data_IF_048193268830
#
_entry.id   IF_048193268830
#
_cell.length_a   1.000
_cell.length_b   1.000
_cell.length_c   1.000
_cell.angle_alpha   90.00
_cell.angle_beta   90.00
_cell.angle_gamma   90.00
#
_symmetry.space_group_name_H-M   'P 1'
#
loop_
_entity.id
_entity.type
_entity.pdbx_description
1 polymer ?
#
# COMPACT_ATOMS: atom_id res chain seq x y z
N UNK A 1 25.81 10.02 29.14
CA UNK A 1 24.55 11.37 27.96
C UNK A 1 23.92 10.53 26.88
N UNK A 2 25.18 10.07 26.27
CA UNK A 2 24.72 9.72 24.73
C UNK A 2 23.90 8.44 24.66
N UNK A 3 24.01 7.50 25.31
CA UNK A 3 22.84 6.13 25.45
C UNK A 3 21.01 6.79 25.73
N UNK A 4 20.76 7.60 26.43
CA UNK A 4 19.38 8.15 26.63
C UNK A 4 19.00 8.72 25.45
N UNK A 5 19.55 9.87 24.84
CA UNK A 5 19.54 10.18 23.72
C UNK A 5 19.12 9.80 22.92
N UNK A 6 19.77 8.42 22.27
CA UNK A 6 19.36 7.63 21.28
C UNK A 6 18.40 7.16 21.93
N UNK A 7 17.69 6.94 22.92
CA UNK A 7 16.71 5.59 23.27
C UNK A 7 15.66 6.55 22.97
N UNK A 8 15.53 8.15 23.41
CA UNK A 8 14.46 9.21 23.63
C UNK A 8 13.72 9.20 22.06
N UNK A 9 15.08 9.11 21.05
CA UNK A 9 15.06 9.57 19.90
C UNK A 9 14.45 8.53 19.06
N UNK A 10 14.50 7.17 19.42
CA UNK A 10 14.27 5.75 19.15
C UNK A 10 12.77 5.63 19.41
N UNK A 11 12.05 5.80 20.41
CA UNK A 11 10.61 6.08 21.04
C UNK A 11 9.64 7.16 20.06
N UNK A 12 10.09 8.51 20.17
CA UNK A 12 9.45 9.17 19.80
C UNK A 12 9.14 9.09 17.89
N UNK A 13 10.76 8.23 17.45
CA UNK A 13 10.21 8.14 15.79
C UNK A 13 9.14 6.89 15.56
N UNK A 14 9.54 6.20 17.07
CA UNK A 14 8.03 5.01 16.65
C UNK A 14 6.60 5.45 16.59
N UNK A 15 6.48 6.18 17.78
CA UNK A 15 5.32 6.62 18.38
C UNK A 15 4.76 7.29 16.77
N UNK A 16 5.45 8.28 16.17
CA UNK A 16 5.61 9.11 14.78
C UNK A 16 5.58 8.32 13.66
N UNK A 17 5.44 6.95 13.65
CA UNK A 17 5.10 6.21 12.59
C UNK A 17 3.31 5.25 12.78
N UNK A 18 3.13 4.61 14.02
CA UNK A 18 2.16 4.47 14.52
C UNK A 18 0.84 5.23 14.55
N UNK A 19 0.83 6.61 14.76
CA UNK A 19 -0.25 7.75 14.54
C UNK A 19 -0.49 7.89 13.24
N UNK A 20 0.46 7.22 12.19
CA UNK A 20 -0.18 7.60 10.54
C UNK A 20 -0.47 6.38 9.77
N UNK A 21 -0.14 5.22 10.83
CA UNK A 21 -0.45 3.88 9.90
C UNK A 21 -1.78 3.52 10.60
N UNK A 22 -2.52 4.20 11.83
CA UNK A 22 -3.54 4.15 12.54
C UNK A 22 -4.44 5.15 11.84
N UNK A 23 -3.97 6.65 11.28
CA UNK A 23 -4.90 7.58 10.56
C UNK A 23 -5.18 7.32 9.01
N UNK A 24 -3.97 6.48 8.33
CA UNK A 24 -4.15 5.91 7.19
C UNK A 24 -5.35 5.21 7.04
N UNK A 25 -5.36 4.14 8.61
CA UNK A 25 -6.36 3.13 7.95
C UNK A 25 -7.58 3.99 8.60
N UNK A 26 -7.79 4.54 9.50
CA UNK A 26 -8.89 5.37 9.84
C UNK A 26 -10.11 5.88 8.52
N UNK A 27 -9.00 6.78 7.92
CA UNK A 27 -9.63 7.69 6.79
C UNK A 27 -9.68 6.57 5.98
N UNK A 28 -9.32 5.34 5.42
CA UNK A 28 -9.70 4.69 4.21
C UNK A 28 -10.51 3.49 4.89
N UNK A 29 -10.77 3.20 6.26
CA UNK A 29 -12.15 2.38 6.24
C UNK A 29 -12.95 2.18 5.88
N UNK A 30 -13.64 2.77 5.57
CA UNK A 30 -15.03 2.71 4.80
C UNK A 30 -14.57 2.49 3.31
N UNK A 31 -15.84 2.23 2.59
CA UNK A 31 -15.87 1.53 1.23
C UNK A 31 -16.25 2.83 0.23
N UNK A 32 -16.90 3.83 0.81
CA UNK A 32 -17.02 5.28 -0.11
C UNK A 32 -15.19 6.04 -0.22
N UNK A 33 -14.67 6.40 0.84
CA UNK A 33 -13.50 6.73 0.88
C UNK A 33 -12.84 6.36 0.06
N UNK A 34 -12.57 4.61 0.10
CA UNK A 34 -11.59 3.96 -0.19
C UNK A 34 -11.68 3.88 -1.94
N UNK A 35 -13.45 4.11 -2.64
CA UNK A 35 -13.44 4.04 -3.52
C UNK A 35 -13.20 4.68 -4.21
N UNK A 36 -13.74 5.97 -3.45
CA UNK A 36 -12.67 7.55 -4.53
C UNK A 36 -11.33 7.31 -4.20
N UNK A 37 -10.34 6.73 -3.47
CA UNK A 37 -9.44 6.87 -3.85
C UNK A 37 -9.20 5.79 -5.21
N UNK A 38 -9.86 4.51 -5.07
CA UNK A 38 -9.49 3.99 -6.15
C UNK A 38 -10.11 4.44 -7.39
N UNK A 39 -11.07 5.19 -7.96
CA UNK A 39 -11.00 6.18 -8.76
C UNK A 39 -10.26 6.85 -9.51
N UNK A 40 -9.82 7.57 -8.34
CA UNK A 40 -8.50 9.01 -8.71
C UNK A 40 -7.46 8.18 -9.35
N UNK A 41 -6.92 6.95 -8.54
CA UNK A 41 -5.87 6.11 -9.34
C UNK A 41 -5.97 5.76 -10.66
N UNK A 42 -7.01 5.40 -10.64
CA UNK A 42 -7.33 4.31 -11.92
C UNK A 42 -8.32 5.37 -13.38
N UNK A 43 -8.54 6.63 -13.04
CA UNK A 43 -9.49 7.40 -13.93
C UNK A 43 -10.55 7.04 -13.93
N UNK A 44 -11.30 5.94 -13.12
CA UNK A 44 -12.36 5.09 -13.36
C UNK A 44 -13.66 6.17 -12.57
N UNK A 45 -14.77 5.67 -12.58
CA UNK A 45 -16.15 6.50 -12.13
C UNK A 45 -16.95 5.75 -11.27
N UNK A 46 -16.53 4.66 -10.89
CA UNK A 46 -17.72 3.77 -9.66
C UNK A 46 -18.35 4.60 -8.90
N UNK A 47 -19.57 4.10 -9.07
CA UNK A 47 -20.35 4.95 -8.18
C UNK A 47 -20.92 4.48 -6.81
N UNK A 48 -21.09 3.44 -7.03
CA UNK A 48 -21.68 2.37 -6.00
C UNK A 48 -20.31 1.88 -5.06
N UNK A 49 -20.76 2.57 -3.58
CA UNK A 49 -19.36 1.47 -2.79
C UNK A 49 -19.29 0.07 -2.27
N UNK A 50 -20.76 -0.91 -2.56
CA UNK A 50 -21.04 -2.03 -2.89
C UNK A 50 -20.07 -2.57 -3.81
N UNK A 51 -19.77 -2.01 -4.94
CA UNK A 51 -18.90 -2.85 -6.51
C UNK A 51 -17.46 -3.06 -5.29
N UNK A 52 -17.09 -2.65 -4.12
CA UNK A 52 -16.18 -3.34 -3.45
C UNK A 52 -16.13 -4.75 -2.62
N UNK A 53 -15.19 -5.30 -2.98
CA UNK A 53 -15.25 -6.57 -1.65
C UNK A 53 -13.66 -6.11 -1.26
N UNK A 54 -13.85 -6.00 0.05
CA UNK A 54 -13.11 -5.43 0.95
C UNK A 54 -12.51 -7.04 1.42
N UNK A 55 -11.14 -7.52 1.65
CA UNK A 55 -10.78 -8.81 1.60
C UNK A 55 -9.47 -8.68 2.41
N UNK A 56 -9.05 -7.92 3.24
CA UNK A 56 -8.05 -7.60 4.08
C UNK A 56 -7.55 -8.75 4.47
N UNK A 57 -5.84 -8.66 4.89
CA UNK A 57 -5.90 -9.70 5.24
C UNK A 57 -5.34 -9.72 6.85
N UNK A 58 -6.41 -10.45 7.94
CA UNK A 58 -5.99 -10.79 9.04
C UNK A 58 -5.16 -11.77 9.80
N UNK A 59 -3.64 -10.76 10.31
CA UNK A 59 -2.39 -11.95 10.55
C UNK A 59 -2.30 -13.13 9.94
N UNK A 60 -1.24 -12.92 9.58
CA UNK A 60 -0.80 -14.45 9.07
C UNK A 60 0.21 -14.90 10.18
N UNK A 61 0.04 -16.28 10.74
CA UNK A 61 0.59 -16.70 11.84
C UNK A 61 2.09 -16.78 11.94
N UNK A 62 2.35 -16.75 10.62
CA UNK A 62 4.61 -16.98 10.78
C UNK A 62 5.21 -16.33 10.45
N UNK A 63 4.40 -14.64 9.47
CA UNK A 63 5.30 -13.85 9.17
C UNK A 63 4.86 -12.50 9.88
N UNK A 64 3.97 -12.43 10.72
CA UNK A 64 3.54 -11.19 11.56
C UNK A 64 3.01 -10.26 10.35
N UNK A 65 2.67 -10.65 9.18
CA UNK A 65 2.33 -9.52 7.86
C UNK A 65 1.52 -9.44 7.14
N UNK A 66 0.77 -8.00 8.37
CA UNK A 66 -0.72 -7.53 7.93
C UNK A 66 -0.07 -6.54 6.51
N UNK A 67 -1.36 -6.48 5.64
CA UNK A 67 -1.49 -5.40 4.57
C UNK A 67 -2.12 -4.53 5.18
N UNK A 68 -2.43 -3.39 4.99
CA UNK A 68 -2.90 -1.78 4.95
C UNK A 68 -4.60 -2.27 4.35
N UNK A 69 -4.79 -2.09 3.10
CA UNK A 69 -5.72 -3.07 2.93
C UNK A 69 -6.00 -3.39 1.43
N UNK A 70 -6.35 -5.02 1.26
CA UNK A 70 -7.08 -5.38 0.37
C UNK A 70 -8.26 -5.44 -0.59
N UNK A 71 -8.62 -5.54 -1.32
CA UNK A 71 -10.03 -5.44 -1.83
C UNK A 71 -10.19 -5.53 -3.12
N UNK A 72 -11.17 -6.24 -4.09
CA UNK A 72 -12.00 -6.59 -5.38
C UNK A 72 -12.54 -5.65 -5.80
N UNK A 73 -12.52 -5.05 -6.87
CA UNK A 73 -13.24 -3.99 -7.51
C UNK A 73 -12.87 -4.31 -9.31
N UNK A 74 -14.04 -4.61 -10.32
CA UNK A 74 -14.06 -4.34 -11.59
C UNK A 74 -13.06 -5.61 -12.21
N UNK A 75 -13.04 -6.71 -11.27
CA UNK A 75 -11.98 -8.11 -11.88
C UNK A 75 -10.46 -7.72 -11.46
N UNK A 76 -10.11 -6.69 -10.46
CA UNK A 76 -8.90 -6.42 -9.76
C UNK A 76 -8.95 -6.52 -8.97
N UNK A 77 -7.68 -7.48 -8.38
CA UNK A 77 -7.33 -7.30 -7.04
C UNK A 77 -6.07 -6.60 -6.47
N UNK A 78 -7.30 -5.59 -5.54
CA UNK A 78 -5.81 -4.47 -5.12
C UNK A 78 -5.43 -4.17 -4.18
N UNK A 79 -4.42 -4.52 -4.02
CA UNK A 79 -3.41 -4.37 -2.91
C UNK A 79 -2.60 -2.93 -2.16
N UNK A 80 -2.98 -2.02 -1.21
CA UNK A 80 -2.70 -0.73 -0.81
C UNK A 80 -2.30 -0.53 0.15
N UNK A 81 -0.86 -0.21 0.21
CA UNK A 81 0.13 0.03 1.23
C UNK A 81 0.22 1.00 1.65
N UNK A 82 0.42 1.56 2.89
CA UNK A 82 1.45 2.78 3.41
C UNK A 82 2.13 2.74 4.43
N UNK A 83 3.39 3.45 3.73
CA UNK A 83 4.74 3.45 4.22
C UNK A 83 5.39 4.52 4.49
N UNK A 84 5.21 4.74 6.06
CA UNK A 84 6.68 6.05 6.19
C UNK A 84 7.75 6.04 6.11
N UNK A 85 8.83 4.97 5.26
CA UNK A 85 10.13 4.50 5.09
C UNK A 85 9.90 4.22 3.92
N UNK A 86 10.94 4.34 2.84
CA UNK A 86 10.70 4.35 1.82
C UNK A 86 12.06 2.70 2.04
N UNK A 87 10.76 1.94 1.23
CA UNK A 87 10.91 0.26 1.36
C UNK A 87 11.58 -0.02 -0.31
N UNK A 88 12.71 -0.45 -0.86
CA UNK A 88 12.43 -1.10 -1.82
C UNK A 88 12.00 -2.55 -1.83
N UNK A 89 12.26 -3.08 -0.82
CA UNK A 89 11.39 -4.75 -1.07
C UNK A 89 10.15 -4.97 -0.80
N UNK A 90 9.25 -3.75 -1.08
CA UNK A 90 7.88 -3.78 -1.35
C UNK A 90 7.39 -4.99 -2.26
N UNK A 91 7.88 -5.37 -3.94
CA UNK A 91 7.50 -5.91 -4.48
C UNK A 91 7.78 -7.29 -3.83
N UNK A 92 8.83 -8.10 -2.82
CA UNK A 92 8.76 -9.11 -2.51
C UNK A 92 7.97 -9.00 -1.37
N UNK A 93 7.82 -8.45 -0.53
CA UNK A 93 6.21 -8.48 0.34
C UNK A 93 4.78 -8.82 -0.42
N UNK A 94 4.59 -7.67 -1.87
CA UNK A 94 3.67 -7.85 -2.53
C UNK A 94 3.22 -9.48 -3.40
N UNK A 95 4.08 -10.27 -3.48
CA UNK A 95 4.15 -11.58 -4.11
C UNK A 95 3.39 -12.71 -2.90
N UNK A 96 4.41 -12.63 -1.16
CA UNK A 96 3.78 -13.09 -0.12
C UNK A 96 1.99 -12.73 0.23
N UNK A 97 2.09 -11.41 -0.31
CA UNK A 97 0.15 -10.71 0.05
C UNK A 97 -0.51 -11.68 -1.43
N UNK A 98 -0.12 -11.28 -2.38
CA UNK A 98 -1.00 -11.86 -2.91
C UNK A 98 -1.18 -13.11 -3.44
N UNK A 99 0.15 -14.38 -2.92
CA UNK A 99 0.28 -15.55 -2.73
C UNK A 99 -1.35 -15.58 -1.86
N UNK A 100 -1.52 -15.51 -0.82
CA UNK A 100 -2.48 -15.67 -0.05
C UNK A 100 -3.99 -15.01 -0.27
N UNK A 101 -3.52 -13.80 -0.64
CA UNK A 101 -5.19 -13.38 -1.27
C UNK A 101 -5.94 -14.36 -2.34
N UNK A 102 -4.70 -14.65 -3.26
CA UNK A 102 -5.42 -15.98 -4.08
C UNK A 102 -5.41 -17.22 -3.63
N UNK A 103 -4.80 -17.60 -2.69
CA UNK A 103 -5.24 -18.40 -1.99
C UNK A 103 -7.03 -18.74 -1.21
N UNK A 104 -7.42 -17.67 -0.86
CA UNK A 104 -8.36 -16.87 -0.20
C UNK A 104 -9.36 -17.29 -1.32
N UNK A 105 -8.84 -16.48 -2.44
CA UNK A 105 -10.11 -16.28 -3.37
C UNK A 105 -10.41 -17.59 -4.43
N UNK A 106 -9.02 -18.44 -4.41
CA UNK A 106 -9.29 -19.78 -4.86
C UNK A 106 -10.40 -20.81 -4.20
N UNK A 107 -10.35 -20.60 -2.71
CA UNK A 107 -11.02 -21.47 -2.15
C UNK A 107 -12.52 -20.72 -2.24
N UNK A 108 -12.65 -19.47 -1.40
CA UNK A 108 -14.16 -18.74 -1.46
C UNK A 108 -14.99 -19.25 -2.80
N UNK A 109 -14.28 -19.27 -4.49
CA UNK A 109 -15.00 -19.42 -5.42
C UNK A 109 -14.94 -20.94 -6.16
N UNK A 110 -14.56 -21.48 -4.99
CA UNK A 110 -14.39 -23.00 -5.17
C UNK A 110 -13.62 -23.26 -6.32
N UNK A 111 -12.72 -22.95 -6.74
CA UNK A 111 -11.88 -22.74 -8.18
C UNK A 111 -10.98 -24.55 -7.91
N UNK A 112 -11.36 -24.65 -9.10
CA UNK A 112 -10.42 -26.36 -9.29
C UNK A 112 -9.03 -26.51 -10.39
N UNK A 113 -8.01 -25.53 -9.29
CA UNK A 113 -7.07 -25.45 -9.89
C UNK A 113 -5.81 -26.81 -10.17
N UNK A 114 -6.50 -28.06 -9.88
CA UNK A 114 -5.69 -29.25 -10.38
C UNK A 114 -6.50 -29.50 -12.01
N UNK A 115 -7.46 -28.88 -12.31
CA UNK A 115 -8.00 -29.50 -13.55
C UNK A 115 -7.88 -28.51 -14.94
N UNK A 116 -7.89 -29.36 -15.85
CA UNK A 116 -7.21 -28.88 -17.54
C UNK A 116 -7.94 -27.30 -17.92
N UNK A 117 -9.01 -27.40 -17.13
CA UNK A 117 -9.87 -25.53 -17.76
C UNK A 117 -8.81 -25.05 -17.12
N UNK A 118 -8.29 -23.92 -17.52
CA UNK A 118 -7.95 -22.56 -17.02
C UNK A 118 -9.10 -21.90 -16.01
N UNK A 119 -8.31 -21.62 -15.10
CA UNK A 119 -8.70 -20.91 -13.96
C UNK A 119 -8.59 -19.25 -14.26
N UNK A 120 -9.57 -18.49 -14.21
CA UNK A 120 -9.37 -17.10 -13.99
C UNK A 120 -9.03 -16.34 -13.23
N UNK A 121 -8.00 -15.79 -12.83
CA UNK A 121 -8.66 -14.97 -11.53
C UNK A 121 -8.18 -13.57 -11.55
N UNK A 122 -8.50 -12.32 -10.53
CA UNK A 122 -8.77 -10.85 -11.03
C UNK A 122 -6.89 -10.29 -11.07
N UNK A 123 -6.81 -9.45 -12.02
CA UNK A 123 -5.60 -8.93 -12.05
C UNK A 123 -5.48 -8.20 -10.99
N UNK A 124 -4.04 -8.55 -10.43
CA UNK A 124 -3.56 -7.74 -9.60
C UNK A 124 -3.01 -6.40 -9.39
N UNK A 125 -3.09 -5.41 -8.30
CA UNK A 125 -2.50 -4.55 -8.61
C UNK A 125 -1.87 -3.68 -7.87
N UNK A 126 -0.82 -3.52 -7.36
CA UNK A 126 0.12 -3.06 -6.21
C UNK A 126 -0.13 -1.69 -6.16
N UNK A 127 -0.36 -0.93 -5.05
CA UNK A 127 0.12 0.49 -4.52
C UNK A 127 0.09 0.84 -3.62
N UNK A 128 1.55 1.41 -3.38
CA UNK A 128 1.87 1.65 -1.81
C UNK A 128 2.17 3.17 -2.24
N UNK A 129 1.40 3.94 -0.94
CA UNK A 129 1.70 5.39 -0.82
C UNK A 129 2.97 6.17 0.12
N UNK A 130 3.56 6.73 -0.37
CA UNK A 130 4.56 6.76 0.72
C UNK A 130 4.22 8.13 1.01
N UNK A 131 4.81 7.96 2.35
CA UNK A 131 4.58 9.28 3.46
C UNK A 131 6.06 9.43 4.28
N UNK A 132 7.20 8.97 3.60
CA UNK A 132 8.24 9.28 4.71
C UNK A 132 8.68 10.80 4.41
N UNK A 133 9.52 11.02 4.96
CA UNK A 133 10.48 12.51 5.16
C UNK A 133 12.15 12.44 4.20
N UNK A 134 12.47 11.28 3.63
CA UNK A 134 13.42 11.44 2.34
C UNK A 134 12.50 11.73 1.24
N UNK A 135 13.16 12.16 0.68
CA UNK A 135 12.63 13.13 -0.71
C UNK A 135 12.63 12.11 -1.96
N UNK A 136 11.63 12.06 -2.34
CA UNK A 136 11.10 10.65 -3.23
C UNK A 136 10.22 11.86 -4.42
N UNK A 137 10.50 11.26 -5.59
CA UNK A 137 9.62 11.86 -6.95
C UNK A 137 7.91 11.44 -6.56
N UNK A 138 7.37 11.54 -7.53
CA UNK A 138 5.97 11.68 -7.43
C UNK A 138 5.46 10.07 -7.47
N UNK A 139 6.15 9.31 -8.31
CA UNK A 139 6.13 7.96 -8.48
C UNK A 139 7.12 7.22 -8.85
N UNK A 140 7.09 6.04 -8.56
CA UNK A 140 8.67 5.24 -8.61
C UNK A 140 8.34 4.26 -8.67
N UNK A 141 8.54 2.97 -10.18
CA UNK A 141 8.11 1.74 -10.12
C UNK A 141 9.50 0.53 -9.28
N UNK A 142 8.55 -0.22 -8.71
CA UNK A 142 9.42 -0.93 -7.51
C UNK A 142 9.36 -2.41 -8.08
N UNK A 143 10.42 -2.69 -8.64
CA UNK A 143 10.42 -4.48 -9.40
C UNK A 143 11.07 -5.50 -8.62
N UNK A 144 10.54 -6.64 -8.55
CA UNK A 144 10.91 -7.87 -8.02
C UNK A 144 12.30 -8.37 -8.56
N UNK A 145 12.47 -8.12 -9.50
CA UNK A 145 13.85 -8.20 -10.25
C UNK A 145 14.68 -7.70 -9.74
N UNK A 146 14.49 -6.45 -9.57
CA UNK A 146 15.66 -5.49 -9.08
C UNK A 146 16.09 -6.31 -7.30
N UNK A 147 15.95 -7.35 -6.67
CA UNK A 147 16.27 -7.97 -5.80
C UNK A 147 16.65 -8.88 -6.00
N UNK A 148 16.73 -9.51 -7.16
CA UNK A 148 17.41 -11.24 -7.63
C UNK A 148 18.95 -10.73 -7.66
N UNK A 149 19.71 -11.60 -7.25
CA UNK A 149 21.25 -11.77 -7.38
C UNK A 149 22.05 -12.11 -8.97
N UNK A 150 21.15 -13.28 -9.74
CA UNK A 150 21.53 -13.24 -10.79
C UNK A 150 20.81 -12.24 -11.54
N UNK A 151 21.79 -11.71 -12.28
CA UNK A 151 21.24 -10.22 -13.32
C UNK A 151 21.44 -10.61 -14.63
N UNK A 152 21.77 -12.05 -15.18
CA UNK A 152 21.56 -12.32 -16.35
C UNK A 152 20.13 -11.96 -17.14
N UNK A 153 20.42 -12.26 -18.86
CA UNK A 153 19.39 -11.17 -19.87
C UNK A 153 18.29 -12.06 -19.94
N UNK A 154 18.47 -13.33 -19.16
CA UNK A 154 17.03 -13.77 -19.06
C UNK A 154 15.81 -12.86 -18.28
N UNK A 155 14.44 -12.97 -18.64
CA UNK A 155 13.38 -12.67 -18.27
C UNK A 155 12.98 -13.63 -16.69
N UNK A 156 12.60 -13.02 -15.77
CA UNK A 156 12.58 -14.21 -14.40
C UNK A 156 10.72 -14.48 -14.79
N UNK A 157 10.87 -16.01 -14.04
CA UNK A 157 9.42 -16.46 -14.28
C UNK A 157 8.57 -15.93 -13.07
N UNK A 158 8.97 -15.38 -12.35
CA UNK A 158 7.86 -14.35 -11.49
C UNK A 158 8.42 -12.76 -11.55
N UNK A 159 7.18 -12.29 -11.25
CA UNK A 159 7.64 -10.46 -11.59
C UNK A 159 6.73 -10.29 -10.72
N UNK A 160 6.85 -8.99 -9.77
CA UNK A 160 5.41 -8.53 -9.07
C UNK A 160 6.63 -6.81 -8.85
N UNK A 161 5.39 -6.18 -9.42
CA UNK A 161 5.60 -4.86 -9.41
C UNK A 161 4.48 -4.01 -8.75
N UNK A 162 5.09 -2.84 -8.02
CA UNK A 162 4.69 -1.90 -6.87
C UNK A 162 4.81 -0.58 -7.08
N UNK A 163 3.71 -0.05 -7.55
CA UNK A 163 4.13 1.32 -7.89
C UNK A 163 3.37 1.80 -6.60
N UNK A 164 5.18 2.95 -6.42
CA UNK A 164 5.04 4.15 -5.28
C UNK A 164 4.47 4.96 -5.54
N UNK A 165 3.82 5.82 -4.92
CA UNK A 165 2.99 7.23 -5.21
C UNK A 165 3.52 8.06 -3.88
N UNK A 166 4.05 9.13 -3.84
CA UNK A 166 4.59 10.18 -3.01
C UNK A 166 2.98 11.02 -2.63
N UNK A 167 2.56 10.76 -1.19
CA UNK A 167 1.64 11.69 -1.24
C UNK A 167 1.88 12.58 -0.22
N UNK A 168 2.74 12.88 -0.11
CA UNK A 168 3.92 14.18 0.56
C UNK A 168 2.71 15.37 0.31
N UNK A 169 2.21 16.52 0.93
CA UNK A 169 2.05 17.63 0.37
C UNK A 169 3.00 18.35 -0.37
N UNK A 170 2.27 18.54 -1.73
CA UNK A 170 2.92 19.09 -2.56
C UNK A 170 3.03 18.24 -3.94
N UNK A 171 3.24 16.69 -3.51
CA UNK A 171 3.28 16.09 -4.24
C UNK A 171 2.13 15.12 -5.39
N UNK A 172 1.69 14.51 -6.60
CA UNK A 172 0.99 14.14 -6.70
C UNK A 172 -0.26 14.83 -7.16
N UNK A 173 -0.25 16.25 -7.49
CA UNK A 173 -1.58 17.33 -7.07
C UNK A 173 -2.43 16.37 -7.78
N UNK A 174 -2.74 16.04 -9.32
CA UNK A 174 -3.86 15.40 -9.59
C UNK A 174 -4.43 14.36 -9.29
N UNK A 175 -3.73 13.60 -8.54
CA UNK A 175 -4.13 12.96 -7.37
C UNK A 175 -5.18 13.37 -6.12
N UNK A 176 -4.44 14.55 -5.75
CA UNK A 176 -4.92 15.06 -4.94
C UNK A 176 -6.26 15.78 -4.90
N UNK A 177 -6.34 16.46 -6.52
CA UNK A 177 -7.57 17.08 -6.70
C UNK A 177 -8.74 16.16 -7.17
N UNK A 178 -8.47 14.52 -7.29
CA UNK A 178 -9.47 13.74 -7.38
C UNK A 178 -9.51 12.95 -5.89
N UNK A 179 -9.27 12.96 -5.02
CA UNK A 179 -8.92 12.33 -3.70
C UNK A 179 -9.08 13.33 -2.47
N UNK A 180 -10.16 14.09 -2.42
CA UNK A 180 -10.06 15.00 -0.96
C UNK A 180 -9.98 13.80 0.15
N UNK A 181 -9.76 12.79 0.41
CA UNK A 181 -9.68 12.14 1.74
C UNK A 181 -7.76 12.27 1.79
N UNK A 182 -7.62 12.09 0.47
CA UNK A 182 -5.96 11.55 0.75
C UNK A 182 -5.61 13.22 0.58
N UNK A 183 -6.23 14.42 0.21
CA UNK A 183 -5.56 15.24 0.29
C UNK A 183 -5.36 16.18 1.70
N UNK A 184 -6.57 16.10 2.25
CA UNK A 184 -6.97 16.01 4.03
C UNK A 184 -5.70 15.45 4.36
N UNK A 185 -5.89 14.17 4.28
CA UNK A 185 -4.44 13.44 5.32
C UNK A 185 -3.05 14.29 4.95
N UNK A 186 -2.74 14.62 3.47
CA UNK A 186 -1.70 15.17 3.32
C UNK A 186 -1.45 16.37 3.76
N UNK A 187 -2.44 17.16 3.59
CA UNK A 187 -1.96 18.59 4.93
C UNK A 187 -2.09 17.93 6.37
N UNK A 188 -3.17 17.19 6.50
CA UNK A 188 -2.60 17.04 8.34
C UNK A 188 -1.26 16.41 8.71
N UNK A 189 -0.89 15.49 8.11
CA UNK A 189 0.29 14.97 8.51
C UNK A 189 1.74 16.12 8.10
N UNK A 190 1.31 16.82 7.06
CA UNK A 190 2.76 18.35 7.06
C UNK A 190 2.34 18.95 8.02
N UNK A 191 1.26 19.72 8.75
CA UNK A 191 1.26 20.19 9.88
C UNK A 191 1.65 19.99 11.53
N UNK A 192 1.38 18.78 11.30
CA UNK A 192 2.05 17.61 12.24
C UNK A 192 3.10 17.88 12.58
N UNK A 193 4.07 17.40 11.69
CA UNK A 193 5.44 17.33 10.87
C UNK A 193 5.33 18.96 11.61
N UNK A 194 5.09 19.86 10.65
CA UNK A 194 5.88 21.36 11.08
C UNK A 194 5.67 21.69 13.25
N UNK A 195 4.77 20.99 13.32
CA UNK A 195 4.33 21.64 14.79
C UNK A 195 5.09 20.72 15.74
N UNK A 196 5.92 19.74 15.43
CA UNK A 196 6.89 19.26 16.07
C UNK A 196 8.10 19.66 15.66
N UNK A 197 8.65 20.27 14.70
CA UNK A 197 10.04 20.97 14.23
C UNK A 197 9.53 21.92 14.63
N UNK A 198 8.75 22.73 14.95
CA UNK A 198 8.94 24.06 15.62
C UNK A 198 8.63 23.81 17.86
N UNK A 199 8.52 22.74 18.00
CA UNK A 199 8.63 22.62 19.22
C UNK A 199 9.71 22.37 20.13
N UNK A 200 10.72 23.47 21.38
CA UNK A 200 12.35 23.53 20.75
C UNK A 200 13.03 21.80 21.86
#
# INVERSE_FOLDING_TARGET
MEKQKKKSRHSKQTHNRQYKDRLWRMVFNNKEDLLQLYNAINHTDYQNPDDLEVNTLEDVLYLSMKNDVSFLVGGTMNLYEHQSTFNPNMPLRGVFYFSRLYEGYVADNNLMIYHEKRVRLPKPKYIVFYNGTKNQPDSIELKLSDCFENTDNEAPCLECTATMLNINYGHNQELMKHCRRLKEYSIFVQCVREYIQSEP
#
